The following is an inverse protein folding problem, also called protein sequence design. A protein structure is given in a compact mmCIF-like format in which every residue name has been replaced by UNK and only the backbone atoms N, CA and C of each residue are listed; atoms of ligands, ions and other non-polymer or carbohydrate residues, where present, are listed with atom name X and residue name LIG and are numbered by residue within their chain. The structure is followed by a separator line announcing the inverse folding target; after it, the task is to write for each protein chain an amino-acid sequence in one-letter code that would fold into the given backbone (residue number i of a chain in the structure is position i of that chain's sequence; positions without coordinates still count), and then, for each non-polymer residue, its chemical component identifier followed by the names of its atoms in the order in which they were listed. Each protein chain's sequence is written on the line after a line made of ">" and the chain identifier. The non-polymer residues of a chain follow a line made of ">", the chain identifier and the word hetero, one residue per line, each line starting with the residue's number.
data_IF_434971037577
#
_entry.id   IF_434971037577
#
_cell.length_a   1.000
_cell.length_b   1.000
_cell.length_c   1.000
_cell.angle_alpha   90.00
_cell.angle_beta   90.00
_cell.angle_gamma   90.00
#
_symmetry.space_group_name_H-M   'P 1'
#
loop_
_entity.id
_entity.type
_entity.pdbx_description
1 polymer ?
#
# COMPACT_ATOMS: atom_id res chain seq x y z
N UNK A 1 32.92 2.75 11.50
CA UNK A 1 32.37 1.83 10.36
C UNK A 1 31.31 0.89 11.55
N UNK A 2 29.98 1.05 11.06
CA UNK A 2 29.03 0.03 11.89
C UNK A 2 28.74 -0.21 10.24
N UNK A 3 28.77 -1.46 9.92
CA UNK A 3 27.59 -2.23 8.37
C UNK A 3 26.52 -2.88 9.60
N UNK A 4 25.40 -2.20 9.68
CA UNK A 4 23.97 -2.88 10.25
C UNK A 4 24.18 -4.38 9.55
N UNK A 5 24.27 -5.22 9.27
CA UNK A 5 23.70 -6.65 8.60
C UNK A 5 22.29 -5.98 8.03
N UNK A 6 21.53 -6.28 6.65
CA UNK A 6 20.29 -6.14 6.55
C UNK A 6 19.44 -6.80 7.43
N UNK A 7 18.15 -6.65 7.93
CA UNK A 7 17.46 -6.94 9.13
C UNK A 7 16.93 -8.51 8.08
N UNK A 8 17.57 -10.08 8.29
CA UNK A 8 17.34 -10.66 7.65
C UNK A 8 15.56 -11.93 7.88
N UNK A 9 14.97 -10.54 6.72
CA UNK A 9 13.55 -10.72 6.75
C UNK A 9 12.88 -10.34 5.82
N UNK A 10 12.39 -11.12 5.12
CA UNK A 10 11.63 -10.35 4.10
C UNK A 10 10.49 -8.76 3.95
N UNK A 11 10.59 -8.42 3.27
CA UNK A 11 9.52 -7.16 4.00
C UNK A 11 7.88 -7.54 3.78
N UNK A 12 7.73 -6.80 4.63
CA UNK A 12 6.32 -7.41 4.76
C UNK A 12 5.45 -5.88 4.43
N UNK A 13 4.47 -6.30 3.64
CA UNK A 13 3.23 -5.74 3.20
C UNK A 13 2.04 -6.04 3.60
N UNK A 14 1.32 -4.62 3.62
CA UNK A 14 0.09 -5.29 4.23
C UNK A 14 -0.57 -4.47 2.68
N UNK A 15 -1.53 -5.66 2.70
CA UNK A 15 -1.96 -5.31 1.02
C UNK A 15 -3.91 -5.14 1.67
N UNK A 16 -4.45 -4.07 1.22
CA UNK A 16 -5.60 -3.48 1.82
C UNK A 16 -7.01 -3.37 0.28
N UNK A 17 -7.49 -4.74 -0.23
CA UNK A 17 -8.14 -4.47 -1.46
C UNK A 17 -9.22 -5.28 -1.27
N UNK A 18 -10.23 -4.89 -1.35
CA UNK A 18 -11.42 -5.34 -1.38
C UNK A 18 -12.06 -6.41 -2.59
N UNK A 19 -10.87 -6.56 -3.44
CA UNK A 19 -11.41 -7.15 -4.41
C UNK A 19 -10.86 -8.61 -4.28
N UNK A 20 -11.17 -10.20 -3.92
CA UNK A 20 -10.52 -10.84 -3.71
C UNK A 20 -9.77 -11.87 -4.92
N UNK A 21 -9.59 -11.73 -6.38
CA UNK A 21 -9.44 -11.85 -7.27
C UNK A 21 -8.12 -11.33 -7.47
N UNK A 22 -7.96 -10.05 -7.45
CA UNK A 22 -7.16 -8.89 -7.61
C UNK A 22 -6.41 -8.75 -6.69
N UNK A 23 -6.63 -9.18 -5.23
CA UNK A 23 -5.70 -9.46 -4.41
C UNK A 23 -5.13 -10.29 -4.11
N UNK A 24 -5.36 -11.42 -4.88
CA UNK A 24 -4.73 -12.52 -5.49
C UNK A 24 -3.74 -13.00 -5.88
N UNK A 25 -3.76 -12.15 -7.32
CA UNK A 25 -3.16 -11.53 -8.35
C UNK A 25 -1.52 -10.81 -7.31
N UNK A 26 -2.17 -9.91 -6.81
CA UNK A 26 -0.94 -8.84 -6.58
C UNK A 26 -0.07 -9.15 -5.58
N UNK A 27 -0.75 -10.11 -4.26
CA UNK A 27 -0.23 -10.82 -3.40
C UNK A 27 0.70 -11.80 -4.15
N UNK A 28 0.14 -12.82 -4.69
CA UNK A 28 1.27 -13.51 -5.66
C UNK A 28 2.81 -13.00 -6.52
N UNK A 29 2.10 -11.69 -6.89
CA UNK A 29 3.51 -11.19 -7.84
C UNK A 29 4.32 -10.73 -6.55
N UNK A 30 4.23 -10.01 -5.22
CA UNK A 30 4.38 -8.99 -4.66
C UNK A 30 5.46 -10.20 -3.80
N UNK A 31 4.79 -11.38 -3.51
CA UNK A 31 5.50 -12.94 -2.83
C UNK A 31 6.32 -13.14 -3.95
N UNK A 32 6.34 -13.16 -5.50
CA UNK A 32 7.50 -13.50 -5.97
C UNK A 32 8.73 -12.32 -6.10
N UNK A 33 8.20 -11.10 -5.92
CA UNK A 33 9.48 -10.22 -5.57
C UNK A 33 10.21 -10.02 -4.54
N UNK A 34 9.59 -11.25 -3.81
CA UNK A 34 10.37 -11.52 -2.00
C UNK A 34 9.79 -10.73 -1.02
N UNK A 35 8.46 -10.23 -0.91
CA UNK A 35 8.12 -9.77 0.19
C UNK A 35 6.77 -10.68 0.81
N UNK A 36 6.93 -10.71 2.05
CA UNK A 36 5.45 -11.16 2.48
C UNK A 36 5.04 -10.30 2.36
N UNK A 37 2.93 -11.26 2.17
CA UNK A 37 2.09 -10.34 2.10
C UNK A 37 1.12 -10.67 2.94
N UNK A 38 0.65 -9.54 3.49
CA UNK A 38 -1.04 -9.63 4.23
C UNK A 38 -1.96 -9.01 4.18
N UNK A 39 -3.29 -9.62 3.97
CA UNK A 39 -4.26 -9.11 3.32
C UNK A 39 -5.26 -8.88 4.08
N UNK A 40 -6.05 -7.64 3.92
CA UNK A 40 -7.34 -7.15 4.51
C UNK A 40 -8.42 -6.42 3.47
N UNK A 41 -9.51 -6.61 3.51
CA UNK A 41 -10.17 -6.30 2.67
C UNK A 41 -10.69 -4.56 2.36
N UNK A 42 -10.29 -3.81 3.72
CA UNK A 42 -10.42 -2.63 4.00
C UNK A 42 -9.66 -1.59 5.31
N UNK A 43 -9.49 -0.62 5.11
CA UNK A 43 -8.77 0.02 6.15
C UNK A 43 -9.51 0.21 7.90
N UNK A 44 -10.89 -0.18 7.69
CA UNK A 44 -11.29 -0.06 8.97
C UNK A 44 -12.15 -1.95 8.80
N UNK A 45 -11.71 -2.19 10.68
CA UNK A 45 -12.93 -3.65 10.20
C UNK A 45 -14.28 -3.38 11.73
N UNK A 46 -14.82 -3.16 11.79
CA UNK A 46 -15.63 -3.54 13.07
C UNK A 46 -15.30 -1.97 14.00
N UNK A 47 -15.27 -1.21 13.15
CA UNK A 47 -15.36 -0.19 13.95
C UNK A 47 -14.01 0.41 14.76
N UNK A 48 -12.86 -0.41 14.80
CA UNK A 48 -11.56 -0.52 15.25
C UNK A 48 -10.27 -0.14 14.15
N UNK A 49 -9.49 0.41 13.99
CA UNK A 49 -8.65 1.44 13.18
C UNK A 49 -7.70 0.10 13.17
N UNK A 50 -7.23 -0.14 11.48
CA UNK A 50 -6.08 -1.28 11.15
C UNK A 50 -4.77 -0.97 11.61
N UNK A 51 -4.67 -2.46 12.54
CA UNK A 51 -3.42 -2.20 13.26
C UNK A 51 -2.00 -2.69 12.48
N UNK A 52 -1.35 -1.57 12.26
CA UNK A 52 -0.05 -1.08 10.95
C UNK A 52 1.15 -1.66 11.28
N UNK A 53 1.14 -2.18 12.71
CA UNK A 53 2.97 -3.05 13.58
C UNK A 53 3.28 -3.77 13.00
N UNK A 54 4.40 -3.77 12.24
CA UNK A 54 4.88 -4.95 12.17
C UNK A 54 5.35 -5.29 10.33
N UNK A 55 4.79 -4.47 10.10
CA UNK A 55 4.74 -3.92 8.36
C UNK A 55 5.63 -2.96 7.91
N UNK A 56 6.07 -2.81 6.87
CA UNK A 56 7.17 -2.08 6.04
C UNK A 56 6.87 -1.03 5.02
N UNK A 57 5.73 -1.62 4.38
CA UNK A 57 4.68 -0.49 3.38
C UNK A 57 3.47 -1.39 3.61
N UNK A 58 2.74 -0.40 3.35
CA UNK A 58 0.97 -0.48 2.79
C UNK A 58 0.32 -0.24 1.56
N UNK A 59 -0.03 -1.13 0.32
CA UNK A 59 -0.10 -0.99 -0.91
C UNK A 59 -1.91 -1.24 -0.41
N UNK A 60 -2.61 0.60 -0.92
CA UNK A 60 -4.10 0.68 -0.30
C UNK A 60 -4.98 0.47 -2.00
N UNK A 61 -6.05 0.19 -1.82
CA UNK A 61 -6.52 0.24 -2.86
C UNK A 61 -7.91 1.52 -2.02
N UNK A 62 -7.67 2.51 -3.15
CA UNK A 62 -8.43 3.66 -3.00
C UNK A 62 -9.52 4.21 -4.31
N UNK A 63 -10.27 3.04 -4.57
CA UNK A 63 -11.18 3.37 -5.92
C UNK A 63 -12.08 4.38 -4.95
N UNK A 64 -12.43 4.45 -3.73
CA UNK A 64 -13.44 5.27 -2.99
C UNK A 64 -12.50 6.29 -2.35
N UNK A 65 -12.48 7.38 -2.51
CA UNK A 65 -12.02 8.40 -1.40
C UNK A 65 -12.95 8.66 -0.68
N UNK A 66 -13.02 8.04 0.58
CA UNK A 66 -14.01 8.37 1.90
C UNK A 66 -13.47 8.90 3.50
N UNK A 67 -14.07 9.00 3.50
CA UNK A 67 -13.19 9.67 5.10
C UNK A 67 -12.49 8.68 5.94
N UNK A 68 -12.92 7.26 6.24
CA UNK A 68 -11.77 6.49 6.79
C UNK A 68 -10.91 6.58 5.94
N UNK A 69 -10.59 6.22 5.04
CA UNK A 69 -9.24 6.54 3.67
C UNK A 69 -8.71 7.53 3.80
N UNK A 70 -9.47 8.58 3.56
CA UNK A 70 -8.07 9.98 3.75
C UNK A 70 -7.65 10.00 5.43
N UNK A 71 -8.28 9.80 6.23
CA UNK A 71 -8.02 9.36 7.71
C UNK A 71 -6.96 8.26 7.73
N UNK A 72 -6.83 7.37 7.48
CA UNK A 72 -5.79 6.41 7.19
C UNK A 72 -4.37 6.70 6.35
N UNK A 73 -4.67 7.38 5.25
CA UNK A 73 -3.17 7.74 4.96
C UNK A 73 -2.72 8.67 5.57
N UNK A 74 -3.60 9.86 6.31
CA UNK A 74 -3.07 11.10 7.17
C UNK A 74 -2.31 10.15 8.38
N UNK A 75 -3.01 8.88 8.86
CA UNK A 75 -2.20 8.96 9.89
C UNK A 75 -1.20 7.45 10.34
N UNK A 76 -1.17 6.89 8.78
CA UNK A 76 -0.21 5.78 8.78
C UNK A 76 0.89 5.97 8.84
N UNK A 77 1.67 5.78 9.59
CA UNK A 77 3.23 5.78 9.81
C UNK A 77 4.20 4.90 9.05
N UNK A 78 3.76 4.23 8.33
CA UNK A 78 4.46 3.66 7.02
C UNK A 78 4.18 3.91 5.74
N UNK A 79 4.98 3.77 4.59
CA UNK A 79 4.97 4.29 3.47
C UNK A 79 3.61 3.93 2.86
N UNK A 80 2.62 4.67 2.26
CA UNK A 80 1.50 4.29 1.29
C UNK A 80 1.62 4.29 -0.12
N UNK A 81 1.43 3.22 -1.00
CA UNK A 81 0.89 3.01 -2.04
C UNK A 81 -0.16 2.93 -2.59
N UNK A 82 -0.68 3.64 -2.96
CA UNK A 82 -2.35 4.14 -3.43
C UNK A 82 -2.67 3.52 -4.81
N UNK A 83 -3.66 3.00 -4.62
CA UNK A 83 -4.02 2.42 -6.76
C UNK A 83 -5.59 2.88 -6.60
N UNK A 84 -5.72 3.21 -7.32
CA UNK A 84 -7.12 4.05 -7.80
C UNK A 84 -7.47 4.09 -9.59
N UNK A 85 -8.83 4.01 -9.64
CA UNK A 85 -9.30 3.94 -10.79
C UNK A 85 -9.72 5.74 -10.92
N UNK A 86 -9.51 6.42 -10.26
CA UNK A 86 -10.13 8.34 -10.19
C UNK A 86 -8.71 8.10 -11.78
N UNK A 87 -9.62 9.07 -12.34
CA UNK A 87 -8.68 9.64 -13.47
C UNK A 87 -8.70 11.38 -12.94
N UNK A 88 -9.17 11.68 -12.25
CA UNK A 88 -9.45 13.21 -11.58
C UNK A 88 -8.20 13.84 -11.04
N UNK A 89 -7.13 14.46 -11.45
CA UNK A 89 -6.04 14.94 -10.91
C UNK A 89 -6.14 15.88 -9.96
N UNK A 90 -7.16 16.15 -9.27
CA UNK A 90 -7.24 16.67 -8.16
C UNK A 90 -7.42 15.68 -6.91
N UNK A 91 -7.68 14.55 -7.52
CA UNK A 91 -8.26 13.21 -6.36
C UNK A 91 -6.63 12.54 -6.20
N UNK A 92 -5.60 12.56 -6.98
CA UNK A 92 -4.35 12.35 -7.22
C UNK A 92 -3.75 12.92 -6.46
N UNK A 93 -3.95 14.14 -6.30
CA UNK A 93 -3.27 15.31 -5.53
C UNK A 93 -3.88 15.43 -4.05
N UNK A 94 -4.72 15.16 -3.91
CA UNK A 94 -5.15 15.12 -2.43
C UNK A 94 -4.65 13.56 -2.00
N UNK A 95 -4.50 12.12 -2.80
CA UNK A 95 -4.09 11.29 -1.99
C UNK A 95 -2.48 11.64 -1.38
N UNK A 96 -1.70 12.48 -2.68
CA UNK A 96 -0.59 12.99 -2.33
C UNK A 96 -0.04 13.51 -1.06
N UNK A 97 -1.11 14.72 -0.87
CA UNK A 97 -1.30 15.65 0.05
C UNK A 97 -1.85 15.08 1.30
N UNK A 98 -2.35 14.00 1.65
CA UNK A 98 -2.49 13.13 2.97
C UNK A 98 -1.27 12.59 3.71
N UNK A 99 -0.29 12.07 2.31
CA UNK A 99 1.02 11.41 2.79
C UNK A 99 1.48 9.99 1.97
N UNK A 100 0.06 9.85 1.03
CA UNK A 100 1.03 8.34 -0.11
C UNK A 100 2.11 8.88 -0.67
N UNK A 101 2.90 7.85 -0.53
CA UNK A 101 4.53 7.82 -1.35
C UNK A 101 4.00 8.00 -2.58
N UNK A 102 2.79 7.04 -3.65
CA UNK A 102 2.85 6.80 -4.84
C UNK A 102 1.52 6.70 -4.93
N UNK A 103 0.78 7.35 -6.35
CA UNK A 103 -0.43 6.59 -6.67
C UNK A 103 -0.33 6.66 -7.87
N UNK A 104 -1.06 5.16 -7.98
CA UNK A 104 -0.76 4.19 -9.48
C UNK A 104 -2.24 4.18 -9.65
N UNK A 105 -2.57 4.45 -11.07
CA UNK A 105 -3.72 4.26 -11.97
C UNK A 105 -4.50 3.18 -12.15
N UNK A 106 -5.20 2.38 -11.69
CA UNK A 106 -5.95 1.38 -12.68
C UNK A 106 -6.45 1.14 -14.00
N UNK A 107 -6.38 0.68 -14.62
CA UNK A 107 -5.10 -0.71 -14.60
C UNK A 107 -3.62 -0.19 -14.59
N UNK A 108 -2.90 -0.69 -13.90
CA UNK A 108 -1.28 -0.59 -14.08
C UNK A 108 -0.84 -1.96 -14.30
N UNK A 109 0.38 -1.85 -15.16
CA UNK A 109 1.41 -2.96 -14.91
C UNK A 109 2.04 -3.12 -13.97
N UNK A 110 2.02 -4.56 -13.73
CA UNK A 110 2.24 -5.22 -12.00
C UNK A 110 3.90 -4.79 -11.84
N UNK A 111 5.11 -4.67 -12.97
CA UNK A 111 6.07 -3.89 -12.65
C UNK A 111 6.16 -2.56 -11.96
N UNK A 112 5.21 -1.82 -12.90
CA UNK A 112 5.02 -0.76 -11.77
C UNK A 112 4.74 -0.42 -10.64
N UNK A 113 3.49 -1.65 -10.03
CA UNK A 113 3.30 -1.75 -8.54
C UNK A 113 4.30 -2.00 -7.86
N UNK A 114 5.43 -3.52 -8.47
CA UNK A 114 6.91 -3.50 -7.66
C UNK A 114 7.95 -2.49 -7.97
N UNK A 115 7.81 -1.43 -8.50
CA UNK A 115 8.60 -0.13 -8.85
C UNK A 115 7.85 0.84 -7.54
N UNK A 116 6.45 0.71 -7.27
CA UNK A 116 5.93 1.71 -6.12
C UNK A 116 6.71 1.32 -4.67
N UNK A 117 6.60 0.08 -4.69
CA UNK A 117 6.91 -0.65 -3.24
C UNK A 117 8.04 -0.74 -3.03
N UNK A 118 9.13 -0.64 -4.18
CA UNK A 118 10.54 -0.34 -4.08
C UNK A 118 10.82 1.17 -3.61
N UNK A 119 10.03 2.01 -4.19
CA UNK A 119 10.13 3.27 -3.78
C UNK A 119 10.05 3.81 -2.49
N UNK A 120 8.88 2.98 -2.06
CA UNK A 120 8.12 3.09 -0.60
C UNK A 120 9.36 2.65 0.09
N UNK A 121 9.73 1.47 0.03
CA UNK A 121 10.71 0.78 1.41
C UNK A 121 11.89 1.89 1.45
N UNK A 122 12.77 2.55 0.46
CA UNK A 122 13.60 3.06 -0.01
C UNK A 122 13.67 4.43 1.28
N UNK A 123 12.34 4.95 1.41
CA UNK A 123 12.25 6.18 2.37
C UNK A 123 12.65 6.29 3.79
#
# INVERSE_FOLDING_TARGET
>A
MATHPPPNRLPQVLLIEPDPDLATALTLFLEAGGHRVDRVESTSSHGDRLNVVGYDAVVLDADHLDQPTASFIASCALPVVVCTRSTEPTVHAEFLSFGARTVLLKPFPMDELGAAVFVALMG
#
